data_IF_568050929401
#
_entry.id   IF_568050929401
#
_cell.length_a   1.000
_cell.length_b   1.000
_cell.length_c   1.000
_cell.angle_alpha   90.00
_cell.angle_beta   90.00
_cell.angle_gamma   90.00
#
_symmetry.space_group_name_H-M   'P 1'
#
loop_
_entity.id
_entity.type
_entity.pdbx_description
1 polymer ?
#
# COMPACT_ATOMS: atom_id res chain seq x y z
N UNK A 1 28.43 1.13 0.71
CA UNK A 1 28.09 2.53 -0.07
C UNK A 1 26.86 2.29 -0.95
N UNK A 2 26.47 1.30 -1.08
CA UNK A 2 24.76 1.15 -1.97
C UNK A 2 23.66 1.38 -1.24
N UNK A 3 24.21 1.23 0.45
CA UNK A 3 23.15 1.61 1.16
C UNK A 3 21.72 2.58 1.13
N UNK A 4 22.61 3.40 1.20
CA UNK A 4 22.39 5.21 1.12
C UNK A 4 21.37 5.54 0.04
N UNK A 5 21.86 5.21 -1.13
CA UNK A 5 20.93 5.49 -2.65
C UNK A 5 20.29 5.26 -2.79
N UNK A 6 19.47 3.88 -2.19
CA UNK A 6 18.50 2.63 -1.81
C UNK A 6 17.24 3.30 -1.11
N UNK A 7 18.22 4.10 0.04
CA UNK A 7 17.48 4.75 1.21
C UNK A 7 16.57 6.07 0.55
N UNK A 8 17.75 6.66 -0.12
CA UNK A 8 17.13 8.32 -0.69
C UNK A 8 16.12 8.06 -2.21
N UNK A 9 15.96 6.69 -2.48
CA UNK A 9 15.17 6.20 -3.24
C UNK A 9 13.68 5.97 -2.67
N UNK A 10 13.67 5.16 -1.63
CA UNK A 10 12.60 5.09 -0.66
C UNK A 10 12.09 6.14 -0.29
N UNK A 11 12.69 7.02 -0.08
CA UNK A 11 12.21 8.52 0.77
C UNK A 11 11.77 9.48 -0.53
N UNK A 12 11.61 9.23 -1.45
CA UNK A 12 11.36 9.73 -2.54
C UNK A 12 9.94 8.99 -3.25
N UNK A 13 10.39 7.46 -3.03
CA UNK A 13 8.98 7.00 -3.51
C UNK A 13 7.67 7.29 -2.14
N UNK A 14 7.87 7.38 -1.23
CA UNK A 14 7.19 7.98 -0.10
C UNK A 14 6.67 9.57 0.05
N UNK A 15 7.55 9.89 -0.86
CA UNK A 15 6.61 11.35 -0.92
C UNK A 15 5.17 11.42 -1.52
N UNK A 16 4.36 12.23 -0.47
CA UNK A 16 3.01 12.50 -1.50
C UNK A 16 2.51 12.75 -2.48
N UNK A 17 3.49 13.97 -2.76
CA UNK A 17 3.37 14.49 -4.26
C UNK A 17 3.68 13.10 -5.31
N UNK A 18 4.84 11.90 -5.13
CA UNK A 18 4.92 11.25 -5.87
C UNK A 18 4.25 10.04 -6.32
N UNK A 19 3.68 9.60 -5.18
CA UNK A 19 2.58 8.33 -4.82
C UNK A 19 1.16 9.18 -5.47
N UNK A 20 0.28 10.36 -5.41
CA UNK A 20 -0.36 11.16 -5.92
C UNK A 20 -0.36 11.09 -7.40
N UNK A 21 1.16 11.30 -7.87
CA UNK A 21 1.11 11.72 -9.50
C UNK A 21 1.36 10.62 -10.23
N UNK A 22 1.69 9.72 -9.61
CA UNK A 22 2.99 8.28 -10.38
C UNK A 22 1.68 7.16 -9.76
N UNK A 23 0.85 6.73 -8.96
CA UNK A 23 -0.21 5.53 -8.57
C UNK A 23 -1.13 6.00 -9.29
N UNK A 24 -1.73 4.91 -10.06
CA UNK A 24 -3.18 5.24 -10.49
C UNK A 24 -3.99 4.91 -9.45
N UNK A 25 -3.70 3.96 -8.24
CA UNK A 25 -4.86 3.95 -6.94
C UNK A 25 -3.69 4.33 -5.80
N UNK A 26 -3.71 5.69 -5.41
CA UNK A 26 -2.74 6.20 -4.25
C UNK A 26 -3.10 5.34 -2.87
N UNK A 27 -4.40 4.96 -2.59
CA UNK A 27 -4.73 4.21 -1.76
C UNK A 27 -3.92 2.67 -1.29
N UNK A 28 -4.04 2.12 -2.27
CA UNK A 28 -3.54 0.76 -2.06
C UNK A 28 -2.29 1.15 -2.36
N UNK A 29 -1.34 2.01 -3.48
CA UNK A 29 -0.27 2.19 -3.17
C UNK A 29 0.77 2.54 -1.75
N UNK A 30 0.06 3.30 -1.35
CA UNK A 30 0.37 3.69 0.20
C UNK A 30 0.20 2.60 1.30
N UNK A 31 -0.79 1.47 1.00
CA UNK A 31 -1.01 0.42 1.97
C UNK A 31 0.46 -0.80 1.66
N UNK A 32 0.34 -0.93 0.15
CA UNK A 32 1.64 -1.92 -0.53
C UNK A 32 2.97 -1.03 0.04
N UNK A 33 3.48 -0.10 0.03
CA UNK A 33 4.70 0.92 0.18
C UNK A 33 4.76 0.61 1.85
N UNK A 34 3.69 0.87 2.66
CA UNK A 34 3.65 0.78 3.89
C UNK A 34 4.37 -1.03 4.64
N UNK A 35 3.44 -1.57 3.78
CA UNK A 35 3.92 -2.92 4.20
C UNK A 35 5.76 -3.68 3.81
N UNK A 36 5.75 -2.73 2.97
CA UNK A 36 7.15 -2.59 2.87
C UNK A 36 7.93 -2.28 3.70
N UNK A 37 8.10 -1.14 3.82
CA UNK A 37 8.61 -0.40 4.63
C UNK A 37 8.72 -1.38 5.91
N UNK A 38 7.50 -1.36 6.48
CA UNK A 38 7.79 -2.89 7.61
C UNK A 38 8.37 -3.92 7.80
N UNK A 39 8.14 -4.57 6.41
CA UNK A 39 9.49 -5.52 6.38
C UNK A 39 10.63 -5.33 6.23
N UNK A 40 11.10 -4.19 5.08
CA UNK A 40 12.41 -3.77 5.71
C UNK A 40 13.08 -3.36 7.16
N UNK A 41 11.89 -2.33 7.37
CA UNK A 41 12.29 -2.49 9.34
C UNK A 41 12.85 -3.48 10.08
N UNK A 42 12.53 -4.77 9.43
CA UNK A 42 12.48 -6.41 10.27
C UNK A 42 14.10 -6.94 10.06
N UNK A 43 14.11 -6.83 8.34
CA UNK A 43 15.51 -7.15 8.07
C UNK A 43 16.70 -6.28 8.09
N UNK A 44 16.48 -5.16 7.82
CA UNK A 44 17.60 -3.90 7.78
C UNK A 44 17.64 -3.26 9.26
N UNK A 45 18.20 -3.51 10.46
CA UNK A 45 18.11 -3.58 11.78
C UNK A 45 18.75 -2.11 11.66
N UNK A 46 19.75 -1.21 10.95
CA UNK A 46 20.59 -0.51 11.14
C UNK A 46 19.76 1.02 10.55
N UNK A 47 18.90 0.42 9.56
CA UNK A 47 18.02 1.60 9.34
C UNK A 47 16.65 1.38 9.87
N UNK A 48 16.23 0.74 10.46
CA UNK A 48 15.28 0.47 11.16
C UNK A 48 14.08 1.67 11.85
N UNK A 49 15.18 2.83 11.87
CA UNK A 49 14.17 4.11 12.86
C UNK A 49 13.66 4.79 11.29
N UNK A 50 14.59 4.85 10.33
CA UNK A 50 14.22 5.50 8.78
C UNK A 50 12.94 4.52 7.98
N UNK A 51 13.26 3.44 7.81
CA UNK A 51 11.93 2.97 7.46
C UNK A 51 10.33 3.13 8.54
N UNK A 52 10.63 3.08 9.59
CA UNK A 52 8.85 3.67 10.16
C UNK A 52 8.95 4.57 10.26
N UNK A 53 9.72 5.91 9.99
CA UNK A 53 9.26 7.09 9.78
C UNK A 53 8.48 7.51 8.35
N UNK A 54 9.49 6.69 6.98
CA UNK A 54 8.57 6.49 5.70
C UNK A 54 7.41 5.78 5.96
N UNK A 55 7.82 4.77 6.65
CA UNK A 55 6.27 3.85 6.86
C UNK A 55 4.90 4.85 7.56
N UNK A 56 5.04 5.61 8.83
CA UNK A 56 4.56 7.08 9.47
C UNK A 56 4.00 7.62 8.48
N UNK A 57 4.86 8.27 7.59
CA UNK A 57 4.79 9.27 6.04
C UNK A 57 3.59 8.83 5.60
N UNK A 58 3.40 8.24 4.96
CA UNK A 58 2.99 7.11 3.68
C UNK A 58 2.01 6.55 4.71
N UNK A 59 1.48 6.03 5.68
CA UNK A 59 -0.13 5.79 6.77
C UNK A 59 -0.48 7.41 6.62
N UNK A 60 0.17 8.51 7.27
CA UNK A 60 -0.86 10.21 7.73
C UNK A 60 -0.98 10.34 5.82
N UNK A 61 -0.44 9.73 5.09
CA UNK A 61 -0.96 10.42 3.42
C UNK A 61 -2.12 9.94 2.97
N UNK A 62 -2.33 8.46 3.80
CA UNK A 62 -3.64 7.60 2.81
C UNK A 62 -4.37 8.17 3.90
N UNK A 63 -4.21 8.46 5.46
CA UNK A 63 -5.31 8.92 6.59
C UNK A 63 -5.89 10.33 5.46
N UNK A 64 -4.76 10.76 5.52
CA UNK A 64 -5.56 12.44 5.01
C UNK A 64 -6.35 12.04 3.47
N UNK A 65 -5.71 11.18 3.03
CA UNK A 65 -6.57 11.29 1.48
C UNK A 65 -7.96 10.47 2.05
N UNK A 66 -8.01 9.78 2.52
CA UNK A 66 -9.43 8.72 3.33
C UNK A 66 -10.42 10.03 3.88
N UNK A 67 -9.38 10.30 4.84
CA UNK A 67 -10.13 12.08 5.37
C UNK A 67 -11.03 13.16 4.72
N UNK A 68 -10.61 13.19 3.00
CA UNK A 68 -11.17 14.40 2.10
C UNK A 68 -12.23 13.17 1.50
N UNK A 69 -12.83 12.13 1.63
CA UNK A 69 -14.30 11.54 1.38
C UNK A 69 -15.13 12.03 2.24
N UNK A 70 -16.03 13.04 1.80
CA UNK A 70 -17.55 13.18 2.26
C UNK A 70 -18.85 13.05 2.32
N UNK A 71 -18.45 11.62 1.80
CA UNK A 71 -19.52 10.85 1.49
C UNK A 71 -19.63 9.65 1.52
N UNK A 72 -20.18 8.66 2.21
CA UNK A 72 -20.11 7.52 2.34
C UNK A 72 -20.12 6.53 0.77
N UNK A 73 -20.63 7.01 -0.68
CA UNK A 73 -20.38 6.77 -1.69
C UNK A 73 -18.76 6.37 -2.52
N UNK A 74 -18.44 7.69 -2.26
CA UNK A 74 -17.08 7.87 -2.29
C UNK A 74 -16.29 7.22 -1.68
N UNK A 75 -16.42 6.41 -0.47
CA UNK A 75 -15.23 5.71 0.80
C UNK A 75 -15.77 4.43 0.12
N UNK A 76 -16.81 4.27 -0.45
CA UNK A 76 -17.07 2.89 -1.29
C UNK A 76 -16.92 2.52 -2.45
N UNK A 77 -16.42 3.85 -3.35
CA UNK A 77 -15.98 3.51 -4.46
C UNK A 77 -14.09 3.28 -4.54
N UNK A 78 -13.70 3.83 -3.14
CA UNK A 78 -12.30 3.40 -3.02
C UNK A 78 -12.39 2.21 -2.43
N UNK A 79 -13.31 1.53 -1.14
CA UNK A 79 -12.87 0.76 -0.65
C UNK A 79 -13.35 -0.52 -1.72
N UNK A 80 -13.86 -0.23 -2.28
CA UNK A 80 -14.36 -1.75 -3.34
C UNK A 80 -13.16 -1.49 -4.34
N UNK A 81 -12.28 -0.64 -4.56
CA UNK A 81 -11.22 -0.77 -5.42
C UNK A 81 -11.19 -2.18 -6.78
N UNK A 82 -11.19 -1.87 -8.07
CA UNK A 82 -11.05 -2.75 -8.97
C UNK A 82 -9.87 -3.95 -8.98
N UNK A 83 -10.59 -5.34 -8.81
CA UNK A 83 -9.35 -6.39 -8.55
C UNK A 83 -8.43 -6.47 -9.92
N UNK A 84 -7.13 -5.52 -9.68
CA UNK A 84 -6.05 -5.94 -10.71
C UNK A 84 -5.84 -7.38 -10.75
N UNK A 85 -5.58 -7.59 -11.63
CA UNK A 85 -5.53 -9.45 -11.72
C UNK A 85 -4.16 -9.39 -11.17
N UNK A 86 -3.70 -10.52 -10.43
CA UNK A 86 -2.58 -10.91 -9.84
C UNK A 86 -1.27 -10.65 -10.09
N UNK A 87 -1.20 -10.14 -11.52
CA UNK A 87 0.02 -10.46 -12.34
C UNK A 87 1.17 -9.63 -12.83
N UNK A 88 0.83 -7.80 -11.87
CA UNK A 88 1.37 -6.66 -12.54
C UNK A 88 2.57 -6.49 -10.97
N UNK A 89 2.80 -7.57 -9.90
CA UNK A 89 3.84 -6.73 -9.24
C UNK A 89 4.56 -8.27 -8.74
N UNK A 90 5.06 -9.18 -9.43
CA UNK A 90 5.66 -9.77 -9.75
C UNK A 90 7.27 -9.72 -10.55
N UNK A 91 7.89 -8.91 -10.07
CA UNK A 91 9.43 -8.91 -10.42
C UNK A 91 10.10 -10.52 -9.69
N UNK A 92 9.63 -11.68 -10.47
CA UNK A 92 10.70 -12.78 -9.98
C UNK A 92 9.83 -13.49 -8.57
N UNK A 93 8.96 -14.75 -9.30
CA UNK A 93 9.26 -15.94 -8.56
C UNK A 93 7.48 -16.90 -8.61
N UNK A 94 7.90 -17.70 -9.63
CA UNK A 94 7.21 -19.08 -9.87
C UNK A 94 5.67 -18.44 -9.56
N UNK A 95 5.29 -19.40 -11.16
CA UNK A 95 3.88 -18.97 -11.00
C UNK A 95 3.09 -20.62 -10.86
N UNK A 96 2.15 -20.59 -10.12
CA UNK A 96 1.35 -21.73 -10.47
C UNK A 96 -0.06 -21.33 -9.90
N UNK A 97 -1.04 -21.03 -10.28
CA UNK A 97 -2.97 -21.56 -10.26
C UNK A 97 -3.42 -20.84 -9.41
N UNK A 98 -4.74 -20.10 -9.67
CA UNK A 98 -5.85 -20.97 -9.06
C UNK A 98 -6.91 -19.75 -8.87
N UNK A 99 -7.42 -19.38 -10.41
CA UNK A 99 -9.29 -19.60 -10.66
C UNK A 99 -9.89 -18.54 -9.60
N UNK A 100 -10.89 -17.64 -10.30
CA UNK A 100 -11.88 -17.16 -10.16
C UNK A 100 -12.84 -17.28 -8.81
N UNK A 101 -13.89 -16.09 -8.53
CA UNK A 101 -15.37 -16.23 -8.53
C UNK A 101 -15.76 -15.32 -7.01
N UNK A 102 -17.26 -14.32 -7.55
CA UNK A 102 -18.08 -14.31 -6.86
C UNK A 102 -17.56 -12.93 -6.14
N UNK A 103 -18.36 -11.76 -6.35
CA UNK A 103 -19.14 -10.93 -5.61
C UNK A 103 -19.96 -11.37 -4.94
N UNK A 104 -19.96 -11.45 -4.01
CA UNK A 104 -21.40 -11.37 -2.33
C UNK A 104 -21.08 -10.09 -1.84
N UNK A 105 -22.42 -9.56 -1.90
CA UNK A 105 -23.08 -8.52 -1.12
C UNK A 105 -22.88 -7.81 0.37
N UNK A 106 -22.18 -9.56 0.71
CA UNK A 106 -21.65 -9.25 2.48
C UNK A 106 -20.33 -9.07 2.69
N UNK A 107 -19.50 -9.29 1.32
CA UNK A 107 -18.00 -9.52 1.93
C UNK A 107 -17.42 -7.80 2.05
N UNK A 108 -16.66 -8.04 2.90
CA UNK A 108 -15.72 -7.40 3.29
C UNK A 108 -14.65 -6.53 1.93
N UNK A 109 -14.94 -4.89 1.78
CA UNK A 109 -14.55 -4.64 0.88
C UNK A 109 -12.58 -5.23 0.33
N UNK A 110 -12.64 -5.49 -1.11
CA UNK A 110 -11.81 -5.72 -1.33
C UNK A 110 -9.37 -4.87 -0.81
N UNK A 111 -10.39 -3.42 -0.21
CA UNK A 111 -9.19 -2.81 0.24
C UNK A 111 -9.44 -2.84 1.68
N UNK A 112 -10.33 -2.83 2.40
CA UNK A 112 -10.70 -2.85 3.98
C UNK A 112 -9.95 -4.99 4.29
N UNK A 113 -10.47 -5.48 3.24
CA UNK A 113 -9.65 -6.78 3.51
C UNK A 113 -8.09 -6.68 3.72
N UNK A 114 -7.77 -6.06 2.73
CA UNK A 114 -5.86 -5.58 2.42
C UNK A 114 -5.25 -4.92 3.50
N UNK A 115 -6.27 -3.86 3.62
CA UNK A 115 -5.64 -2.91 5.12
C UNK A 115 -5.78 -3.79 6.68
N UNK A 116 -6.70 -4.57 6.89
CA UNK A 116 -6.61 -5.61 8.02
C UNK A 116 -5.64 -6.43 7.51
N UNK A 117 -5.46 -7.32 6.27
CA UNK A 117 -4.31 -8.07 6.64
C UNK A 117 -2.72 -7.57 6.40
N UNK A 118 -3.14 -6.28 5.98
CA UNK A 118 -1.62 -5.40 6.26
C UNK A 118 -1.22 -4.65 7.55
N UNK A 119 -1.84 -5.13 8.07
CA UNK A 119 -2.30 -4.85 9.96
C UNK A 119 -1.68 -3.19 9.92
N UNK A 120 -2.64 -2.45 9.35
CA UNK A 120 -2.89 -0.84 9.24
C UNK A 120 -3.23 -0.35 10.12
N UNK A 121 -2.99 -0.33 11.48
CA UNK A 121 -3.31 -0.25 12.68
C UNK A 121 -3.06 1.60 13.20
N UNK A 122 -4.00 2.17 12.18
CA UNK A 122 -4.59 3.73 12.80
C UNK A 122 -5.99 3.71 13.05
#
# INVERSE_FOLDING_TARGET
>A
VFTTKRLDTFTAMASPAYISLTAEDPILASFQLSQKFRRLSEIEGEYKKIYNQLDQQVQNFTLALLDQCQSSDEVKAILSGKQKPRDMYNETIDVEKLSDHVSNEGDILPLVYTAVRMEQKK
#
